data_IF_393083633407
#
_entry.id   IF_393083633407
#
_cell.length_a   1.000
_cell.length_b   1.000
_cell.length_c   1.000
_cell.angle_alpha   90.00
_cell.angle_beta   90.00
_cell.angle_gamma   90.00
#
_symmetry.space_group_name_H-M   'P 1'
#
loop_
_entity.id
_entity.type
_entity.pdbx_description
1 polymer ?
#
# COMPACT_ATOMS: atom_id res chain seq x y z
N UNK A 1 -5.96 48.84 51.59
CA UNK A 1 -5.00 47.82 51.62
C UNK A 1 -5.71 46.39 51.22
N UNK A 2 -5.57 46.23 49.75
CA UNK A 2 -5.53 44.60 49.07
C UNK A 2 -5.63 44.63 47.46
N UNK A 3 -4.42 44.31 47.52
CA UNK A 3 -3.56 44.08 45.85
C UNK A 3 -4.31 42.66 45.00
N UNK A 4 -5.05 42.89 43.91
CA UNK A 4 -5.08 41.94 43.07
C UNK A 4 -4.01 42.30 41.96
N UNK A 5 -3.12 41.28 42.23
CA UNK A 5 -1.94 40.95 41.13
C UNK A 5 -2.93 40.11 40.55
N UNK A 6 -2.73 40.17 39.22
CA UNK A 6 -2.90 39.51 38.34
C UNK A 6 -2.25 38.16 38.15
N UNK A 7 -2.75 37.32 38.69
CA UNK A 7 -2.24 35.83 38.44
C UNK A 7 -1.94 35.10 37.02
N UNK A 8 -0.43 34.89 36.36
CA UNK A 8 -0.52 33.95 35.11
C UNK A 8 -1.94 33.38 34.70
N UNK A 9 -2.75 33.42 34.10
CA UNK A 9 -3.65 32.41 33.51
C UNK A 9 -3.21 31.65 32.51
N UNK A 10 -3.06 30.78 32.31
CA UNK A 10 -2.77 29.68 31.10
C UNK A 10 -3.77 29.40 30.44
N UNK A 11 -4.81 30.18 29.48
CA UNK A 11 -5.41 30.50 28.47
C UNK A 11 -6.79 29.78 29.04
N UNK A 12 -7.34 29.91 29.86
CA UNK A 12 -8.66 29.66 30.37
C UNK A 12 -9.51 31.14 30.53
N UNK A 13 -10.38 31.85 29.33
CA UNK A 13 -11.31 33.00 29.07
C UNK A 13 -10.64 33.79 29.45
N UNK A 14 -9.62 34.74 28.38
CA UNK A 14 -9.66 35.79 28.89
C UNK A 14 -10.51 36.95 28.11
N UNK A 15 -10.64 37.95 29.13
CA UNK A 15 -11.54 38.94 29.01
C UNK A 15 -10.68 40.27 28.67
N UNK A 16 -10.66 40.71 27.30
CA UNK A 16 -9.73 41.67 27.08
C UNK A 16 -10.18 43.26 27.15
N UNK A 17 -10.47 43.69 28.30
CA UNK A 17 -10.89 45.16 28.36
C UNK A 17 -10.19 46.88 28.58
N UNK A 18 -10.54 47.51 28.68
CA UNK A 18 -10.21 48.94 28.97
C UNK A 18 -9.06 49.05 30.34
N UNK A 19 -9.47 47.79 31.14
CA UNK A 19 -8.40 47.73 32.03
C UNK A 19 -7.15 47.58 32.20
N UNK A 20 -6.71 45.89 30.70
CA UNK A 20 -5.82 45.82 30.59
C UNK A 20 -4.58 46.66 29.59
N UNK A 21 -4.94 47.77 29.79
CA UNK A 21 -3.87 48.93 28.78
C UNK A 21 -3.46 48.54 27.60
N UNK A 22 -3.85 47.19 27.09
CA UNK A 22 -2.93 46.78 25.85
C UNK A 22 -4.13 46.17 24.87
N UNK A 23 -5.06 46.02 25.38
CA UNK A 23 -6.15 44.99 24.55
C UNK A 23 -5.18 44.05 23.20
N UNK A 24 -4.36 43.37 23.85
CA UNK A 24 -3.65 42.28 23.24
C UNK A 24 -3.33 41.53 23.84
N UNK A 25 -3.93 40.33 22.61
CA UNK A 25 -3.63 38.85 23.37
C UNK A 25 -2.45 38.59 23.79
N UNK A 26 -2.47 37.37 24.94
CA UNK A 26 -1.53 36.89 26.24
C UNK A 26 -1.03 35.65 25.27
N UNK A 27 -1.96 35.27 24.89
CA UNK A 27 -1.72 33.60 24.03
C UNK A 27 -2.61 34.00 22.65
N UNK A 28 -2.52 32.69 22.07
CA UNK A 28 -2.90 31.99 21.17
C UNK A 28 -4.94 31.35 21.08
N UNK A 29 -5.42 31.55 19.78
CA UNK A 29 -6.94 31.02 20.38
C UNK A 29 -7.61 31.19 19.16
N UNK A 30 -9.15 31.31 19.69
CA UNK A 30 -10.60 31.98 18.44
C UNK A 30 -10.80 32.99 19.82
N UNK A 31 -12.04 33.97 19.02
CA UNK A 31 -12.78 35.03 19.53
C UNK A 31 -14.04 33.98 19.42
N UNK A 32 -14.43 34.07 20.91
CA UNK A 32 -15.96 32.99 21.63
C UNK A 32 -17.12 34.03 21.32
N UNK A 33 -16.95 35.49 21.66
CA UNK A 33 -17.49 36.29 21.78
C UNK A 33 -17.29 37.84 22.07
N UNK A 34 -18.12 38.53 21.07
CA UNK A 34 -17.82 39.93 21.29
C UNK A 34 -18.76 40.83 22.08
N UNK A 35 -18.23 41.71 23.23
CA UNK A 35 -19.22 42.28 23.75
C UNK A 35 -18.94 43.77 23.35
N UNK A 36 -19.95 44.18 22.96
CA UNK A 36 -19.59 46.05 22.58
C UNK A 36 -21.21 46.63 22.79
N UNK A 37 -20.84 48.39 23.55
CA UNK A 37 -21.84 48.85 24.25
C UNK A 37 -21.90 50.19 23.47
N UNK A 38 -23.43 50.60 22.41
CA UNK A 38 -23.80 51.24 21.88
C UNK A 38 -24.50 52.60 22.65
N UNK A 39 -25.12 53.90 21.86
CA UNK A 39 -26.31 54.28 22.04
C UNK A 39 -27.26 54.28 21.50
N UNK A 40 -26.56 54.44 19.99
CA UNK A 40 -27.29 53.97 18.48
C UNK A 40 -27.14 53.35 17.65
N UNK A 41 -28.14 52.51 17.21
CA UNK A 41 -28.11 52.07 16.08
C UNK A 41 -27.24 51.76 15.24
N UNK A 42 -25.88 51.32 14.75
CA UNK A 42 -24.97 50.96 13.67
C UNK A 42 -24.55 50.08 12.97
N UNK A 43 -23.94 50.34 12.10
CA UNK A 43 -22.88 48.94 11.75
C UNK A 43 -21.52 48.86 12.20
N UNK A 44 -20.89 47.73 12.90
CA UNK A 44 -19.58 48.08 12.81
C UNK A 44 -18.97 47.18 12.84
N UNK A 45 -17.87 47.28 12.58
CA UNK A 45 -16.64 45.98 12.19
C UNK A 45 -15.53 45.73 13.77
N UNK A 46 -15.96 44.80 13.88
CA UNK A 46 -15.00 44.20 15.05
C UNK A 46 -13.73 43.72 14.39
N UNK A 47 -12.32 43.59 14.90
CA UNK A 47 -11.27 43.39 13.66
C UNK A 47 -10.14 43.09 15.22
N UNK A 48 -9.30 41.79 14.46
CA UNK A 48 -8.00 41.58 14.77
C UNK A 48 -7.06 42.06 14.03
N UNK A 49 -5.85 42.86 14.67
CA UNK A 49 -4.61 43.00 14.08
C UNK A 49 -3.47 42.30 14.65
N UNK A 50 -2.73 42.76 13.77
CA UNK A 50 -1.15 41.52 13.60
C UNK A 50 -0.41 42.73 13.24
N UNK A 51 0.54 42.37 14.15
CA UNK A 51 1.88 43.32 13.75
C UNK A 51 2.77 42.50 13.49
N UNK A 52 3.42 43.04 11.84
CA UNK A 52 4.88 42.02 11.46
C UNK A 52 5.81 43.95 10.91
N UNK A 53 5.30 44.70 10.20
CA UNK A 53 6.23 45.53 9.94
C UNK A 53 5.06 46.85 10.21
N UNK A 54 4.14 46.94 9.75
CA UNK A 54 2.84 47.99 10.30
C UNK A 54 1.82 46.58 10.79
N UNK A 55 0.79 47.12 11.47
CA UNK A 55 -0.92 46.65 11.95
C UNK A 55 -1.30 46.54 10.85
N UNK A 56 -2.20 44.85 10.47
CA UNK A 56 -3.06 44.38 9.37
C UNK A 56 -4.04 44.05 10.07
N UNK A 57 -5.08 44.36 9.28
CA UNK A 57 -6.25 43.44 10.07
C UNK A 57 -6.19 41.84 9.42
N UNK A 58 -6.30 40.92 10.38
CA UNK A 58 -6.05 39.65 9.91
C UNK A 58 -7.33 38.94 10.31
N UNK A 59 -8.93 39.50 10.76
CA UNK A 59 -9.82 39.27 10.65
C UNK A 59 -11.00 40.34 10.95
N UNK A 60 -12.05 39.95 10.68
CA UNK A 60 -13.42 40.81 11.01
C UNK A 60 -14.69 40.56 11.11
N UNK A 61 -15.25 40.98 11.97
CA UNK A 61 -16.77 40.61 12.34
C UNK A 61 -17.65 41.81 12.02
N UNK A 62 -18.23 41.72 11.22
CA UNK A 62 -19.31 43.14 11.19
C UNK A 62 -20.67 42.64 11.80
N UNK A 63 -21.09 44.10 12.09
CA UNK A 63 -22.23 44.15 12.86
C UNK A 63 -23.42 45.27 12.74
N UNK A 64 -24.46 44.99 12.61
CA UNK A 64 -25.41 45.98 12.44
C UNK A 64 -25.92 46.28 14.04
N UNK A 65 -25.92 46.97 14.84
CA UNK A 65 -26.18 46.76 16.62
C UNK A 65 -27.36 47.07 16.45
N UNK A 66 -28.12 45.99 17.68
CA UNK A 66 -29.09 46.92 19.03
C UNK A 66 -28.64 46.12 20.29
N UNK A 67 -27.33 45.20 20.31
CA UNK A 67 -27.14 44.65 21.44
C UNK A 67 -25.94 43.47 21.14
N UNK A 68 -25.54 42.67 22.15
CA UNK A 68 -24.03 42.17 22.22
C UNK A 68 -24.65 41.03 21.00
N UNK A 69 -23.38 40.39 20.16
CA UNK A 69 -22.94 39.26 19.71
C UNK A 69 -22.01 38.21 19.51
N UNK A 70 -22.42 36.69 19.62
CA UNK A 70 -21.99 35.76 19.72
C UNK A 70 -21.74 35.13 18.11
N UNK A 71 -20.69 35.07 17.84
CA UNK A 71 -19.93 34.92 16.73
C UNK A 71 -20.30 32.85 16.15
N UNK A 72 -21.03 32.86 15.56
CA UNK A 72 -21.09 31.57 15.02
C UNK A 72 -19.52 30.63 14.89
N UNK A 73 -19.92 29.32 14.79
CA UNK A 73 -18.74 28.94 15.30
C UNK A 73 -17.76 29.07 14.00
N UNK A 74 -18.46 29.06 12.44
CA UNK A 74 -17.14 29.34 11.13
C UNK A 74 -17.14 30.48 11.13
N UNK A 75 -17.37 31.52 12.15
CA UNK A 75 -17.41 33.33 11.79
C UNK A 75 -16.37 33.99 12.66
N UNK A 76 -15.43 32.96 14.01
CA UNK A 76 -14.85 33.27 14.48
C UNK A 76 -13.87 34.00 14.21
N UNK A 77 -12.68 34.53 14.66
CA UNK A 77 -11.65 35.12 14.41
C UNK A 77 -10.30 34.31 14.91
N UNK A 78 -9.62 33.88 14.54
CA UNK A 78 -8.32 33.26 14.84
C UNK A 78 -6.91 34.47 15.32
N UNK A 79 -6.32 34.38 16.72
CA UNK A 79 -5.49 35.39 16.85
C UNK A 79 -4.50 34.68 17.29
N UNK A 80 -3.37 35.13 17.22
CA UNK A 80 -1.75 34.72 17.97
C UNK A 80 -1.54 35.72 19.08
N UNK A 81 -0.87 35.17 19.78
CA UNK A 81 0.17 35.87 20.61
C UNK A 81 0.49 37.08 20.19
N UNK A 82 0.17 38.51 20.83
CA UNK A 82 0.77 39.76 20.77
C UNK A 82 -0.38 40.51 19.65
N UNK A 83 -1.24 39.84 18.92
CA UNK A 83 -2.77 40.31 18.15
C UNK A 83 -3.60 41.48 19.59
N UNK A 84 -4.06 42.37 18.27
CA UNK A 84 -4.83 43.60 19.18
C UNK A 84 -6.22 43.56 18.97
N UNK A 85 -7.21 43.44 19.26
CA UNK A 85 -8.44 44.09 19.22
C UNK A 85 -8.94 45.29 18.87
N UNK A 86 -9.25 45.75 18.06
CA UNK A 86 -10.03 47.13 17.45
C UNK A 86 -11.06 46.93 16.79
N UNK A 87 -12.29 48.32 16.83
CA UNK A 87 -13.02 48.48 15.82
C UNK A 87 -13.33 49.24 14.88
N UNK A 88 -13.35 49.33 13.67
CA UNK A 88 -14.08 50.60 12.75
C UNK A 88 -15.41 50.48 12.33
N UNK A 89 -15.99 51.84 11.81
CA UNK A 89 -17.38 52.35 11.59
C UNK A 89 -17.40 53.79 10.40
N UNK A 90 -18.24 53.50 9.96
CA UNK A 90 -18.14 54.49 8.63
C UNK A 90 -19.00 55.78 8.76
N UNK A 91 -19.77 55.70 9.82
CA UNK A 91 -20.86 57.35 10.17
C UNK A 91 -21.41 56.48 11.58
N UNK A 92 -21.35 57.53 12.44
CA UNK A 92 -22.53 57.28 13.69
C UNK A 92 -22.24 58.04 15.17
N UNK A 93 -22.55 59.02 15.61
CA UNK A 93 -22.88 59.41 17.32
C UNK A 93 -22.51 58.45 18.50
N UNK A 94 -21.66 57.74 18.50
CA UNK A 94 -21.28 56.92 19.65
C UNK A 94 -20.36 57.91 20.88
N UNK A 95 -21.19 57.50 22.35
CA UNK A 95 -20.50 58.06 23.45
C UNK A 95 -18.66 57.37 23.28
N UNK A 96 -17.83 58.44 23.43
CA UNK A 96 -16.34 58.11 23.46
C UNK A 96 -15.86 56.85 24.06
N UNK A 97 -15.57 55.88 22.93
CA UNK A 97 -14.76 54.72 23.09
C UNK A 97 -13.31 54.71 21.75
N UNK A 98 -12.48 53.56 21.79
CA UNK A 98 -11.55 53.39 20.92
C UNK A 98 -11.82 53.66 19.77
N UNK A 99 -12.19 54.81 19.12
CA UNK A 99 -12.08 54.50 17.41
C UNK A 99 -11.56 54.74 16.75
N UNK A 100 -11.15 54.01 15.85
CA UNK A 100 -9.89 54.46 14.45
C UNK A 100 -10.79 55.21 13.46
N UNK A 101 -10.51 56.73 14.03
CA UNK A 101 -11.44 57.47 13.20
C UNK A 101 -11.27 57.45 11.72
N UNK A 102 -13.17 57.43 11.64
CA UNK A 102 -13.50 57.79 10.37
C UNK A 102 -13.10 56.95 9.19
N UNK A 103 -12.69 56.06 9.19
CA UNK A 103 -12.14 55.06 8.71
C UNK A 103 -12.77 53.87 8.59
N UNK A 104 -13.20 53.05 7.77
CA UNK A 104 -13.73 51.57 7.96
C UNK A 104 -12.66 50.72 7.07
N UNK A 105 -12.55 49.71 7.93
CA UNK A 105 -10.68 48.80 7.32
C UNK A 105 -11.62 47.88 7.07
N UNK A 106 -11.23 46.93 6.04
CA UNK A 106 -11.04 45.75 5.92
C UNK A 106 -9.83 44.30 6.18
N UNK A 107 -9.97 43.06 6.14
CA UNK A 107 -9.32 42.18 6.20
C UNK A 107 -8.40 42.59 5.15
N UNK A 108 -6.63 42.45 5.33
CA UNK A 108 -5.78 43.01 4.67
C UNK A 108 -5.19 44.48 4.98
N UNK A 109 -6.31 44.94 4.95
CA UNK A 109 -5.77 46.32 5.50
C UNK A 109 -4.62 46.71 6.69
N UNK A 110 -4.11 48.25 6.52
CA UNK A 110 -3.18 48.65 7.39
C UNK A 110 -3.22 49.90 7.86
N UNK A 111 -2.66 49.88 9.03
CA UNK A 111 -2.94 50.88 10.18
C UNK A 111 -1.65 51.05 11.23
N UNK A 112 -0.83 52.12 11.26
CA UNK A 112 0.03 52.26 12.29
C UNK A 112 -0.25 52.87 13.37
N UNK A 113 -0.51 52.20 14.35
CA UNK A 113 -0.91 52.43 15.54
C UNK A 113 0.20 53.47 16.58
N UNK A 114 1.24 53.56 15.97
CA UNK A 114 2.46 54.35 16.41
C UNK A 114 2.12 55.66 16.94
N UNK A 115 2.34 56.40 17.92
CA UNK A 115 1.76 57.86 17.74
C UNK A 115 0.74 57.88 18.71
N UNK A 116 -0.33 57.46 18.74
CA UNK A 116 -1.83 56.85 19.33
C UNK A 116 -1.56 56.72 21.13
N UNK A 117 -0.26 55.94 21.31
CA UNK A 117 -0.50 55.39 22.53
C UNK A 117 -1.46 54.19 22.68
N UNK A 118 -0.88 52.79 22.52
CA UNK A 118 -1.26 51.97 23.24
C UNK A 118 -1.79 52.04 24.48
N UNK A 119 -2.92 52.24 24.76
CA UNK A 119 -3.53 52.40 26.22
C UNK A 119 -3.51 53.99 27.02
N UNK A 120 -3.65 54.85 25.65
CA UNK A 120 -3.72 56.45 25.96
C UNK A 120 -5.58 56.79 26.08
N UNK A 121 -5.93 56.73 27.68
CA UNK A 121 -7.33 57.14 27.82
C UNK A 121 -7.54 58.18 27.66
N UNK A 122 -9.12 58.39 26.70
CA UNK A 122 -9.52 59.43 26.06
C UNK A 122 -10.48 59.53 26.84
N UNK A 123 -10.07 61.19 27.62
CA UNK A 123 -11.22 61.61 28.62
C UNK A 123 -11.66 60.43 29.55
N UNK A 124 -10.53 60.06 30.89
CA UNK A 124 -11.17 59.16 32.03
C UNK A 124 -12.22 58.38 31.58
N UNK A 125 -12.67 58.16 30.54
CA UNK A 125 -13.79 57.25 30.07
C UNK A 125 -13.54 55.99 29.34
N UNK A 126 -13.11 54.99 29.88
CA UNK A 126 -13.11 53.30 29.35
C UNK A 126 -14.53 53.01 28.60
N UNK A 127 -15.19 52.77 27.66
CA UNK A 127 -16.32 51.50 27.27
C UNK A 127 -15.54 50.49 26.53
N UNK A 128 -16.06 49.29 26.40
CA UNK A 128 -15.60 48.10 26.25
C UNK A 128 -15.89 47.59 25.35
N UNK A 129 -15.11 47.56 24.07
CA UNK A 129 -14.89 46.09 23.66
C UNK A 129 -14.59 45.30 24.06
N UNK A 130 -14.98 43.93 24.45
CA UNK A 130 -14.39 42.66 25.03
C UNK A 130 -14.96 41.64 24.05
N UNK A 131 -13.55 41.08 23.85
CA UNK A 131 -12.83 39.53 23.62
C UNK A 131 -13.28 38.39 24.47
N UNK A 132 -13.97 38.12 24.54
CA UNK A 132 -13.85 36.46 25.11
C UNK A 132 -13.53 35.06 24.35
N UNK A 133 -12.20 34.83 25.01
CA UNK A 133 -11.29 33.79 24.21
C UNK A 133 -11.65 32.22 24.55
N UNK A 134 -11.46 31.02 23.38
CA UNK A 134 -11.66 29.97 23.79
C UNK A 134 -9.82 29.05 23.82
N UNK A 135 -9.44 28.66 24.19
CA UNK A 135 -8.28 27.76 23.99
C UNK A 135 -7.75 27.03 23.22
N UNK A 136 -6.74 26.96 22.61
CA UNK A 136 -6.51 26.08 22.15
C UNK A 136 -6.12 24.82 22.81
N UNK A 137 -6.93 23.70 22.12
CA UNK A 137 -6.96 22.43 22.61
C UNK A 137 -5.59 21.83 22.32
N UNK A 138 -5.19 20.68 22.80
CA UNK A 138 -4.21 20.20 22.93
C UNK A 138 -5.05 19.16 21.78
N UNK A 139 -3.73 18.67 20.96
CA UNK A 139 -4.41 17.53 19.72
C UNK A 139 -3.95 16.14 20.24
N UNK A 140 -4.64 15.59 19.65
CA UNK A 140 -4.39 14.05 20.10
C UNK A 140 -4.44 13.24 19.46
N UNK A 141 -4.17 11.61 19.96
CA UNK A 141 -4.10 10.43 18.73
C UNK A 141 -5.45 9.55 19.66
N UNK A 142 -6.06 9.24 18.56
CA UNK A 142 -7.45 8.16 19.04
C UNK A 142 -6.94 6.88 18.78
N UNK A 143 -5.87 6.69 18.35
CA UNK A 143 -5.82 5.21 17.53
C UNK A 143 -4.34 4.78 17.86
N UNK A 144 -3.79 5.94 19.14
CA UNK A 144 -2.41 5.37 19.71
C UNK A 144 -2.93 5.93 21.16
N UNK A 145 -1.80 4.98 21.95
CA UNK A 145 -0.88 4.18 21.28
C UNK A 145 -1.66 2.89 21.15
N UNK A 146 -0.61 1.73 19.92
CA UNK A 146 -1.31 1.02 19.29
C UNK A 146 -0.21 -0.23 19.26
N UNK A 147 0.09 -1.89 19.30
CA UNK A 147 0.73 -2.37 19.07
C UNK A 147 0.40 -3.12 17.81
N UNK A 148 1.02 -3.64 16.94
CA UNK A 148 0.99 -4.09 15.61
C UNK A 148 1.81 -5.24 15.66
N UNK A 149 1.70 -6.38 14.29
CA UNK A 149 2.75 -7.38 13.85
C UNK A 149 3.01 -6.86 12.91
N UNK A 150 4.35 -7.13 12.75
CA UNK A 150 4.85 -7.63 10.86
C UNK A 150 5.51 -8.64 10.76
N UNK A 151 5.86 -9.54 9.63
CA UNK A 151 6.85 -10.33 9.46
C UNK A 151 8.02 -9.81 8.89
N UNK A 152 9.35 -10.27 9.44
CA UNK A 152 10.52 -9.97 9.10
C UNK A 152 10.48 -9.66 7.66
N UNK A 153 10.02 -10.52 6.63
CA UNK A 153 10.27 -10.00 5.45
C UNK A 153 9.06 -8.96 4.46
N UNK A 154 8.64 -8.21 5.71
CA UNK A 154 7.43 -7.08 4.47
C UNK A 154 8.25 -6.40 3.75
N UNK A 155 7.59 -6.04 2.52
CA UNK A 155 8.04 -5.37 1.44
C UNK A 155 8.02 -4.38 1.57
N UNK A 156 8.90 -3.61 1.17
CA UNK A 156 9.68 -2.15 1.46
C UNK A 156 8.58 -1.36 0.80
N UNK A 157 8.07 -0.04 1.58
CA UNK A 157 6.87 0.60 1.17
C UNK A 157 5.60 -0.30 1.26
N UNK A 158 5.68 -0.81 2.46
CA UNK A 158 4.26 -1.55 3.08
C UNK A 158 4.11 -0.05 3.77
N UNK A 159 2.50 -0.04 3.47
CA UNK A 159 1.72 0.76 4.74
C UNK A 159 1.50 -0.29 6.16
N UNK A 160 2.38 -0.08 7.06
CA UNK A 160 2.25 -0.66 8.78
C UNK A 160 0.80 -0.17 9.73
N UNK A 161 0.74 0.83 9.40
CA UNK A 161 -0.04 1.89 10.33
C UNK A 161 -0.58 3.34 9.88
N UNK A 162 -2.19 3.37 9.47
CA UNK A 162 -2.30 4.70 9.67
C UNK A 162 -2.70 5.33 10.93
N UNK A 163 -2.29 6.46 11.17
CA UNK A 163 -1.93 7.35 12.05
C UNK A 163 -3.32 7.97 12.08
N UNK A 164 -4.13 8.30 13.30
CA UNK A 164 -5.11 9.21 12.76
C UNK A 164 -5.04 10.30 15.09
N UNK A 165 -5.28 11.77 14.29
CA UNK A 165 -5.40 12.36 15.08
C UNK A 165 -6.13 13.53 15.00
N UNK A 166 -7.00 14.07 16.04
CA UNK A 166 -7.52 14.79 16.05
C UNK A 166 -7.51 16.33 16.96
N UNK A 167 -8.16 17.45 16.72
CA UNK A 167 -7.53 18.41 17.64
C UNK A 167 -9.11 19.37 17.84
N UNK A 168 -9.50 19.00 19.08
CA UNK A 168 -11.01 20.09 19.47
C UNK A 168 -10.80 21.28 19.25
N UNK A 169 -9.79 22.21 18.38
CA UNK A 169 -9.68 23.34 18.00
C UNK A 169 -10.91 24.12 16.60
N UNK A 170 -11.55 25.09 17.43
CA UNK A 170 -12.31 25.24 16.57
C UNK A 170 -11.59 26.17 14.94
N UNK A 171 -10.26 26.55 14.96
CA UNK A 171 -9.99 26.36 13.31
C UNK A 171 -9.35 25.24 13.62
N UNK A 172 -9.71 24.49 12.39
CA UNK A 172 -10.09 23.40 11.80
C UNK A 172 -8.04 23.64 11.30
N UNK A 173 -7.27 23.78 11.79
CA UNK A 173 -5.79 24.52 10.98
C UNK A 173 -5.07 23.24 11.37
N UNK A 174 -4.97 22.19 10.20
CA UNK A 174 -3.45 21.57 10.12
C UNK A 174 -2.84 20.81 10.94
N UNK A 175 -3.62 20.07 11.60
CA UNK A 175 -2.69 19.20 12.73
C UNK A 175 -1.04 17.91 11.64
N UNK A 176 -0.05 18.48 11.96
CA UNK A 176 0.93 17.88 11.42
C UNK A 176 1.63 16.83 12.11
N UNK A 177 1.62 15.65 11.30
CA UNK A 177 2.14 14.61 12.29
C UNK A 177 3.77 14.71 11.64
N UNK A 178 4.93 14.04 12.01
CA UNK A 178 5.96 13.91 12.38
C UNK A 178 6.45 12.55 13.00
N UNK A 179 7.45 11.63 12.70
CA UNK A 179 8.97 11.01 13.58
C UNK A 179 9.62 11.94 14.77
N UNK A 180 9.60 12.15 15.49
CA UNK A 180 10.57 12.98 16.48
C UNK A 180 11.72 12.43 16.46
N UNK A 181 11.93 10.79 16.11
CA UNK A 181 13.34 10.45 16.46
C UNK A 181 13.61 9.85 14.80
N UNK A 182 14.40 10.40 14.12
CA UNK A 182 14.60 9.79 12.92
C UNK A 182 14.79 7.99 12.83
N UNK A 183 14.23 7.07 11.54
CA UNK A 183 14.05 5.96 11.65
C UNK A 183 14.74 5.67 10.40
N UNK A 184 15.37 4.00 9.88
CA UNK A 184 15.84 3.55 8.86
C UNK A 184 14.76 2.58 8.66
N UNK A 185 13.77 2.46 9.49
CA UNK A 185 12.75 1.31 9.37
C UNK A 185 11.82 1.95 8.94
N UNK A 186 11.33 3.02 9.26
CA UNK A 186 10.13 3.72 9.16
C UNK A 186 9.91 4.96 8.79
N UNK A 187 8.91 5.33 7.60
CA UNK A 187 8.70 6.66 7.44
C UNK A 187 7.49 6.95 7.56
N UNK A 188 6.89 8.06 7.86
CA UNK A 188 5.77 8.64 7.97
C UNK A 188 5.38 9.17 6.84
N UNK A 189 4.80 8.93 5.66
CA UNK A 189 4.17 9.93 4.52
C UNK A 189 2.91 11.02 4.78
N UNK A 190 2.47 11.77 3.58
CA UNK A 190 1.93 12.97 3.35
C UNK A 190 0.18 12.28 4.12
N UNK A 191 0.16 11.00 3.70
CA UNK A 191 -1.35 10.67 3.60
C UNK A 191 -1.07 10.39 5.32
N UNK A 192 -0.60 10.13 6.00
CA UNK A 192 -0.75 9.90 7.80
C UNK A 192 -0.19 8.43 7.84
N UNK A 193 -0.03 7.35 6.46
CA UNK A 193 0.55 6.29 7.10
C UNK A 193 2.23 6.29 7.29
N UNK A 194 2.02 5.41 8.07
CA UNK A 194 3.38 4.63 8.20
C UNK A 194 4.13 3.58 7.47
N UNK A 195 5.22 4.05 7.06
CA UNK A 195 5.48 3.19 5.61
C UNK A 195 7.28 2.67 6.55
N UNK A 196 6.89 1.10 5.72
CA UNK A 196 8.28 0.38 6.11
C UNK A 196 9.33 0.80 4.58
N UNK A 197 10.75 1.55 5.60
CA UNK A 197 12.14 2.05 4.51
C UNK A 197 12.52 1.22 4.02
N UNK A 198 13.48 1.27 2.91
CA UNK A 198 14.18 0.40 1.87
C UNK A 198 15.14 -0.78 2.21
N UNK A 199 16.05 0.35 3.83
CA UNK A 199 17.00 -0.88 4.44
C UNK A 199 17.37 0.03 5.20
N UNK A 200 17.74 -1.22 6.82
CA UNK A 200 17.66 -2.77 6.48
C UNK A 200 16.03 -3.27 6.64
N UNK A 201 16.14 -4.18 5.73
CA UNK A 201 14.67 -4.70 6.25
C UNK A 201 14.80 -5.54 7.47
N UNK A 202 13.21 -5.77 7.96
CA UNK A 202 13.30 -6.41 8.95
C UNK A 202 13.83 -7.48 9.26
N UNK A 203 14.31 -7.87 10.90
CA UNK A 203 15.42 -9.48 10.93
C UNK A 203 14.80 -9.86 12.10
N UNK A 204 13.72 -10.85 11.92
CA UNK A 204 13.66 -11.40 13.79
C UNK A 204 14.49 -11.66 14.49
N UNK A 205 15.66 -12.46 13.27
CA UNK A 205 16.89 -12.70 14.43
C UNK A 205 17.65 -11.60 15.58
N UNK A 206 17.68 -10.39 14.62
CA UNK A 206 18.44 -9.32 15.19
C UNK A 206 17.88 -8.22 15.68
N UNK A 207 16.18 -7.77 15.74
CA UNK A 207 15.86 -6.96 16.20
C UNK A 207 13.95 -7.67 16.07
N UNK A 208 13.13 -7.75 17.18
CA UNK A 208 11.78 -7.88 17.56
C UNK A 208 11.00 -7.14 17.65
N UNK A 209 11.12 -5.41 18.02
CA UNK A 209 11.15 -4.39 18.72
C UNK A 209 11.02 -3.62 18.09
N UNK A 210 10.21 -2.37 17.68
CA UNK A 210 10.91 -1.09 17.29
C UNK A 210 9.62 -0.68 17.97
N UNK A 211 9.98 0.56 19.33
CA UNK A 211 8.97 1.82 19.39
C UNK A 211 9.41 3.07 18.88
N UNK A 212 8.33 2.89 17.68
CA UNK A 212 7.88 4.21 17.39
C UNK A 212 7.08 5.61 17.42
N UNK A 213 7.59 6.86 18.27
CA UNK A 213 6.70 7.47 18.81
C UNK A 213 6.70 7.96 17.45
N UNK A 214 5.38 9.11 17.73
CA UNK A 214 4.61 10.06 16.33
C UNK A 214 4.00 10.84 17.51
N UNK A 215 4.51 12.16 16.97
CA UNK A 215 3.85 13.51 17.25
C UNK A 215 3.30 13.96 16.38
N UNK A 216 1.60 14.35 17.14
CA UNK A 216 0.81 15.57 16.14
C UNK A 216 0.96 16.79 16.98
N UNK A 217 0.84 17.65 15.87
CA UNK A 217 1.38 19.35 16.31
C UNK A 217 0.11 19.90 15.39
N UNK A 218 -0.61 21.02 16.08
CA UNK A 218 -1.59 22.11 15.12
C UNK A 218 -0.34 23.50 15.43
N UNK A 219 0.67 23.28 15.60
CA UNK A 219 1.90 24.40 15.73
C UNK A 219 1.96 25.34 16.52
N UNK A 220 1.15 24.81 17.91
CA UNK A 220 0.75 25.68 19.28
C UNK A 220 1.08 24.79 20.05
N UNK A 221 0.72 23.88 20.16
CA UNK A 221 0.97 22.13 21.22
C UNK A 221 0.98 21.35 20.14
N UNK A 222 0.92 19.89 21.17
CA UNK A 222 1.57 18.87 20.96
C UNK A 222 1.26 17.57 21.96
N UNK A 223 0.74 16.38 20.95
CA UNK A 223 1.07 15.58 21.75
C UNK A 223 1.62 14.26 21.17
N UNK A 224 2.47 13.46 21.76
CA UNK A 224 3.52 12.43 21.83
C UNK A 224 3.13 11.29 22.24
N UNK A 225 2.59 10.02 20.64
CA UNK A 225 2.32 8.57 21.53
C UNK A 225 3.35 7.34 20.98
N UNK A 226 2.94 6.13 21.65
CA UNK A 226 3.84 5.57 20.77
C UNK A 226 3.49 4.21 19.71
N UNK A 227 3.68 3.61 18.54
CA UNK A 227 3.06 2.55 18.03
C UNK A 227 4.64 1.70 18.51
N UNK A 228 3.98 0.30 19.00
CA UNK A 228 4.96 -0.33 19.00
C UNK A 228 4.83 -1.39 18.42
N UNK A 229 5.94 -1.45 16.99
CA UNK A 229 5.51 -2.64 15.67
C UNK A 229 6.76 -4.09 16.23
N UNK A 230 6.09 -5.14 16.34
CA UNK A 230 6.35 -6.18 16.80
C UNK A 230 7.05 -7.23 15.25
N UNK A 231 7.86 -7.41 15.32
CA UNK A 231 8.50 -8.24 14.19
C UNK A 231 8.42 -9.74 14.64
N UNK A 232 7.38 -10.10 13.38
CA UNK A 232 7.25 -11.96 13.69
C UNK A 232 7.97 -12.86 12.74
N UNK A 233 9.07 -13.93 13.24
CA UNK A 233 9.36 -14.84 11.92
C UNK A 233 8.43 -15.27 10.97
N UNK A 234 8.69 -14.99 9.99
CA UNK A 234 8.30 -16.01 8.91
C UNK A 234 8.14 -17.23 8.98
N UNK A 235 6.97 -18.17 8.91
CA UNK A 235 7.25 -19.62 8.52
C UNK A 235 7.41 -19.60 6.51
N UNK A 236 8.55 -20.90 6.93
CA UNK A 236 9.16 -21.04 4.85
C UNK A 236 8.48 -21.89 4.85
N UNK A 237 7.84 -22.03 3.85
CA UNK A 237 7.26 -23.36 2.79
C UNK A 237 8.32 -25.11 3.10
N UNK A 238 7.36 -25.88 3.98
CA UNK A 238 8.14 -26.77 4.33
C UNK A 238 7.48 -28.37 3.63
N UNK A 239 8.24 -28.70 2.59
CA UNK A 239 7.99 -29.57 1.77
C UNK A 239 7.47 -30.87 2.47
N UNK A 240 6.82 -31.93 2.71
CA UNK A 240 6.74 -32.73 3.50
C UNK A 240 6.92 -34.11 2.96
N UNK A 241 6.28 -34.23 1.52
CA UNK A 241 5.92 -35.44 0.34
C UNK A 241 7.43 -35.64 -0.36
N UNK A 242 8.19 -34.56 -0.88
CA UNK A 242 9.36 -34.82 -1.64
C UNK A 242 10.92 -34.74 -1.08
N UNK A 243 11.92 -35.02 -1.77
CA UNK A 243 11.30 -35.85 -3.34
C UNK A 243 9.99 -36.96 -3.33
N UNK A 244 9.93 -37.13 -4.43
CA UNK A 244 9.10 -38.62 -4.52
C UNK A 244 9.51 -39.08 -6.23
N UNK A 245 9.39 -40.45 -6.40
CA UNK A 245 9.18 -41.17 -7.69
C UNK A 245 8.15 -41.76 -7.61
N UNK A 246 7.28 -41.48 -9.00
CA UNK A 246 6.20 -42.65 -8.74
C UNK A 246 6.16 -43.09 -10.44
N UNK A 247 5.21 -44.40 -10.32
CA UNK A 247 5.46 -45.26 -12.12
C UNK A 247 4.07 -45.56 -12.39
N UNK A 248 3.85 -45.05 -13.73
CA UNK A 248 2.66 -44.74 -14.09
C UNK A 248 2.77 -45.93 -15.65
N UNK A 249 1.70 -46.72 -15.67
CA UNK A 249 1.74 -47.40 -17.14
C UNK A 249 1.24 -46.27 -18.07
N UNK A 250 2.22 -46.80 -19.13
CA UNK A 250 1.59 -45.90 -20.82
C UNK A 250 0.05 -46.00 -21.08
N UNK A 251 -0.34 -46.75 -21.06
CA UNK A 251 -2.33 -47.47 -20.89
C UNK A 251 -2.71 -46.64 -20.11
N UNK A 252 -2.62 -45.32 -19.48
CA UNK A 252 -3.22 -44.48 -18.45
C UNK A 252 -3.90 -43.58 -19.49
N UNK A 253 -5.37 -44.16 -20.25
CA UNK A 253 -5.67 -43.54 -21.16
C UNK A 253 -5.90 -41.94 -20.88
N UNK A 254 -6.47 -41.54 -20.07
CA UNK A 254 -6.98 -40.34 -19.52
C UNK A 254 -6.21 -39.00 -19.53
N UNK A 255 -6.27 -37.99 -19.66
CA UNK A 255 -6.32 -36.65 -19.77
C UNK A 255 -6.82 -36.38 -18.33
N UNK A 256 -5.79 -35.47 -17.23
CA UNK A 256 -6.17 -34.54 -16.11
C UNK A 256 -6.01 -35.63 -15.01
N UNK A 257 -5.65 -36.89 -15.52
CA UNK A 257 -5.22 -37.68 -14.26
C UNK A 257 -4.39 -36.95 -13.05
N UNK A 258 -5.12 -37.04 -12.00
CA UNK A 258 -4.44 -36.67 -10.88
C UNK A 258 -3.47 -37.68 -10.33
N UNK A 259 -2.02 -37.22 -10.34
CA UNK A 259 -0.91 -37.96 -10.20
C UNK A 259 -0.33 -38.05 -8.79
N UNK A 260 -0.41 -36.94 -8.43
CA UNK A 260 0.06 -36.38 -6.98
C UNK A 260 -0.39 -35.76 -6.61
N UNK A 261 -0.39 -35.07 -5.14
CA UNK A 261 -0.62 -33.96 -4.70
C UNK A 261 0.34 -33.13 -3.93
N UNK A 262 1.17 -32.23 -4.00
CA UNK A 262 2.54 -31.78 -3.35
C UNK A 262 1.83 -31.40 -1.94
N UNK A 263 2.89 -31.70 -0.67
CA UNK A 263 2.52 -31.39 0.72
C UNK A 263 3.31 -30.50 0.99
N UNK A 264 2.92 -29.35 1.50
CA UNK A 264 3.67 -28.26 1.50
C UNK A 264 3.09 -28.03 3.23
N UNK A 265 3.90 -28.11 4.29
CA UNK A 265 3.38 -27.16 5.30
C UNK A 265 3.64 -25.55 6.09
N UNK A 266 3.07 -24.56 5.47
CA UNK A 266 3.21 -23.35 5.86
C UNK A 266 2.03 -22.51 6.71
N UNK A 267 1.74 -21.70 7.29
CA UNK A 267 0.95 -20.97 7.98
C UNK A 267 0.56 -20.01 7.02
N UNK A 268 0.82 -19.70 5.24
CA UNK A 268 0.55 -18.20 4.50
C UNK A 268 0.10 -19.15 3.26
N UNK A 269 -0.31 -17.95 2.42
CA UNK A 269 -1.03 -19.09 1.24
C UNK A 269 0.18 -19.33 0.39
N UNK A 270 0.20 -20.61 -0.64
CA UNK A 270 1.10 -20.93 -1.24
C UNK A 270 0.82 -20.79 -2.34
N UNK A 271 1.70 -20.54 -3.31
CA UNK A 271 1.58 -20.83 -5.29
C UNK A 271 3.09 -21.45 -5.57
N UNK A 272 2.67 -22.63 -6.48
CA UNK A 272 3.75 -23.12 -6.64
C UNK A 272 4.27 -22.96 -8.43
N UNK A 273 5.71 -23.06 -8.67
CA UNK A 273 5.96 -23.32 -10.01
C UNK A 273 6.89 -24.32 -9.95
N UNK A 274 7.39 -24.71 -11.55
CA UNK A 274 7.97 -25.86 -11.76
C UNK A 274 8.57 -25.73 -13.08
N UNK A 275 9.78 -26.57 -13.15
CA UNK A 275 10.41 -26.57 -14.57
C UNK A 275 10.33 -28.41 -14.79
N UNK A 276 10.03 -28.98 -16.11
CA UNK A 276 10.20 -30.22 -16.60
C UNK A 276 11.65 -30.44 -17.45
N UNK A 277 11.63 -31.69 -17.07
CA UNK A 277 12.74 -32.23 -17.72
C UNK A 277 12.27 -33.30 -18.32
N UNK A 278 12.29 -34.19 -19.57
CA UNK A 278 12.42 -32.88 -20.63
C UNK A 278 11.58 -31.89 -20.36
N UNK A 279 11.89 -30.52 -21.30
CA UNK A 279 11.26 -29.38 -21.26
C UNK A 279 9.42 -29.73 -21.44
N UNK A 280 9.03 -30.55 -22.49
CA UNK A 280 8.14 -30.89 -22.91
C UNK A 280 7.48 -32.09 -22.28
N UNK A 281 7.38 -32.05 -20.91
CA UNK A 281 6.64 -33.17 -19.99
C UNK A 281 5.54 -32.78 -20.39
N UNK A 282 4.24 -33.85 -20.11
CA UNK A 282 2.92 -33.93 -20.40
C UNK A 282 2.31 -34.03 -18.75
N UNK A 283 3.07 -32.86 -17.84
CA UNK A 283 2.41 -32.68 -16.53
C UNK A 283 2.25 -31.51 -16.20
N UNK A 284 0.98 -30.78 -15.26
CA UNK A 284 0.69 -29.65 -14.73
C UNK A 284 0.83 -29.80 -13.62
N UNK A 285 1.30 -28.31 -12.32
CA UNK A 285 0.79 -28.55 -11.11
C UNK A 285 -0.25 -27.42 -10.96
N UNK A 286 -0.76 -27.66 -10.47
CA UNK A 286 -1.83 -26.49 -10.26
C UNK A 286 -1.93 -25.64 -8.90
N UNK A 287 -2.30 -24.52 -8.77
CA UNK A 287 -1.90 -23.32 -7.43
C UNK A 287 -2.36 -24.35 -6.10
N UNK A 288 -3.23 -25.45 -6.15
CA UNK A 288 -3.61 -26.63 -4.95
C UNK A 288 -2.18 -27.41 -4.53
N UNK A 289 -1.40 -27.45 -5.55
CA UNK A 289 -0.03 -28.82 -5.59
C UNK A 289 -0.92 -29.53 -5.97
N UNK A 290 -1.84 -29.50 -6.47
CA UNK A 290 -1.84 -31.07 -7.68
C UNK A 290 -1.62 -31.17 -8.66
N UNK A 291 -0.69 -32.41 -8.87
CA UNK A 291 0.41 -32.80 -10.13
C UNK A 291 -1.09 -33.53 -10.97
N UNK A 292 -0.94 -33.05 -12.53
CA UNK A 292 -1.91 -33.67 -13.11
C UNK A 292 -1.26 -33.52 -14.87
N UNK A 293 -1.82 -34.84 -14.92
CA UNK A 293 -1.25 -35.13 -16.83
C UNK A 293 -2.00 -34.31 -17.59
N UNK A 294 -1.10 -33.59 -18.48
CA UNK A 294 -1.72 -32.48 -19.71
C UNK A 294 -2.41 -33.34 -20.79
N UNK A 295 -2.04 -34.61 -21.17
CA UNK A 295 -2.66 -35.77 -22.40
C UNK A 295 -2.28 -36.68 -21.66
N UNK A 296 -2.91 -37.91 -22.02
CA UNK A 296 -3.10 -39.21 -21.71
C UNK A 296 -1.21 -39.55 -21.98
N UNK A 297 -0.88 -41.14 -21.01
CA UNK A 297 0.23 -41.32 -21.37
C UNK A 297 0.59 -42.33 -22.17
N UNK A 298 -1.36 -42.67 -23.26
CA UNK A 298 -0.86 -43.49 -24.54
C UNK A 298 -0.46 -43.00 -25.63
N UNK A 299 -0.44 -41.84 -26.00
CA UNK A 299 0.85 -41.23 -26.87
C UNK A 299 2.31 -40.59 -26.26
N UNK A 300 2.90 -41.07 -25.08
CA UNK A 300 3.76 -40.49 -24.80
C UNK A 300 5.03 -42.08 -25.11
N UNK A 301 6.34 -41.04 -25.59
CA UNK A 301 7.70 -42.04 -26.01
C UNK A 301 8.67 -41.74 -25.20
N UNK A 302 8.99 -41.08 -24.08
CA UNK A 302 9.56 -41.07 -22.98
C UNK A 302 9.29 -41.34 -21.96
N UNK A 303 10.55 -41.95 -21.54
CA UNK A 303 10.70 -43.38 -20.24
C UNK A 303 10.07 -42.56 -18.69
N UNK A 304 10.17 -41.01 -18.55
CA UNK A 304 10.06 -40.73 -17.46
C UNK A 304 10.48 -39.10 -17.76
N UNK A 305 9.96 -37.95 -16.73
CA UNK A 305 9.94 -36.94 -16.30
C UNK A 305 10.44 -36.91 -15.23
N UNK A 306 11.54 -35.49 -14.72
CA UNK A 306 11.82 -34.95 -13.86
C UNK A 306 11.10 -33.44 -13.64
N UNK A 307 10.37 -33.60 -12.57
CA UNK A 307 9.40 -31.90 -12.07
C UNK A 307 10.09 -31.34 -11.16
N UNK A 308 11.07 -30.37 -11.65
CA UNK A 308 11.44 -29.48 -10.23
C UNK A 308 10.57 -28.54 -9.60
N UNK A 309 10.14 -28.54 -8.18
CA UNK A 309 9.24 -28.12 -7.78
C UNK A 309 9.49 -26.94 -7.03
N UNK A 310 9.05 -25.91 -6.74
CA UNK A 310 9.20 -25.01 -6.16
C UNK A 310 7.97 -23.88 -5.27
N UNK A 311 7.90 -23.66 -3.90
CA UNK A 311 6.44 -23.38 -3.44
C UNK A 311 7.21 -21.91 -3.15
N UNK A 312 5.82 -20.57 -2.87
CA UNK A 312 6.33 -19.64 -2.67
C UNK A 312 5.41 -19.30 -1.64
N UNK A 313 5.26 -19.06 -0.62
CA UNK A 313 4.21 -18.57 0.35
C UNK A 313 3.80 -16.68 0.68
N UNK A 314 4.30 -16.18 -0.85
CA UNK A 314 4.11 -14.55 -0.74
C UNK A 314 5.33 -13.68 -0.78
N UNK A 315 6.47 -14.70 0.08
CA UNK A 315 7.34 -14.01 0.96
C UNK A 315 8.55 -14.24 0.80
N UNK A 316 8.72 -15.79 1.11
CA UNK A 316 10.01 -16.73 0.35
C UNK A 316 9.74 -17.76 -0.55
N UNK A 317 10.36 -18.06 -1.24
CA UNK A 317 10.30 -19.37 -2.47
C UNK A 317 11.20 -20.31 -2.13
N UNK A 318 10.71 -21.20 -1.78
CA UNK A 318 11.26 -22.55 -1.15
C UNK A 318 11.42 -23.19 -2.73
N UNK A 319 12.75 -23.56 -3.02
CA UNK A 319 12.43 -24.79 -4.37
C UNK A 319 13.69 -25.68 -4.50
N UNK A 320 13.76 -26.28 -5.57
CA UNK A 320 14.42 -27.35 -5.34
C UNK A 320 14.08 -28.60 -5.45
N UNK A 321 12.96 -28.71 -5.42
CA UNK A 321 11.91 -30.30 -4.86
C UNK A 321 11.95 -31.31 -6.18
N UNK A 322 12.50 -32.77 -6.11
CA UNK A 322 12.20 -33.37 -7.27
C UNK A 322 11.16 -34.05 -7.34
N UNK A 323 10.35 -34.45 -7.79
CA UNK A 323 9.31 -35.51 -8.26
C UNK A 323 9.37 -35.48 -9.80
N UNK A 324 9.17 -37.36 -9.75
CA UNK A 324 9.56 -37.49 -10.95
C UNK A 324 8.12 -38.45 -11.11
N UNK A 325 8.56 -39.25 -12.51
CA UNK A 325 7.40 -39.93 -13.21
C UNK A 325 8.20 -40.77 -14.14
N UNK A 326 8.09 -42.49 -13.60
CA UNK A 326 8.21 -43.23 -15.13
C UNK A 326 7.26 -44.13 -15.24
N UNK A 327 7.37 -43.78 -16.87
CA UNK A 327 6.41 -44.70 -17.61
C UNK A 327 6.74 -46.13 -17.71
N UNK A 328 5.92 -46.41 -17.38
CA UNK A 328 6.13 -48.36 -17.90
C UNK A 328 5.29 -48.74 -18.92
N UNK A 329 6.19 -49.72 -19.65
CA UNK A 329 5.36 -50.39 -20.84
C UNK A 329 4.69 -49.44 -21.96
N UNK A 330 5.84 -49.22 -21.76
CA UNK A 330 5.93 -47.61 -23.30
C UNK A 330 5.92 -48.70 -24.92
N UNK A 331 5.18 -48.55 -25.77
CA UNK A 331 5.24 -49.04 -27.01
C UNK A 331 6.33 -48.69 -27.48
N UNK A 332 7.34 -49.60 -27.48
CA UNK A 332 8.58 -49.25 -28.20
C UNK A 332 8.39 -49.06 -29.83
N UNK A 333 9.32 -48.78 -30.64
CA UNK A 333 9.49 -48.43 -32.29
C UNK A 333 9.53 -49.54 -32.95
N UNK A 334 8.99 -50.49 -33.99
CA UNK A 334 9.42 -51.33 -34.34
C UNK A 334 10.30 -51.26 -35.06
N UNK A 335 11.57 -52.23 -35.37
CA UNK A 335 12.39 -51.93 -35.99
C UNK A 335 12.93 -52.75 -36.84
N UNK A 336 13.47 -52.83 -38.56
CA UNK A 336 13.83 -53.75 -38.95
C UNK A 336 15.16 -54.84 -38.93
N UNK A 337 14.80 -55.89 -38.35
CA UNK A 337 15.69 -57.14 -37.55
C UNK A 337 16.75 -57.50 -39.25
N UNK A 338 16.15 -57.28 -40.53
CA UNK A 338 16.71 -57.80 -41.64
C UNK A 338 17.66 -56.85 -42.50
N UNK A 339 17.11 -55.14 -41.80
CA UNK A 339 17.33 -54.09 -42.98
C UNK A 339 18.81 -53.68 -42.28
N UNK A 340 20.34 -54.16 -42.33
CA UNK A 340 21.48 -53.35 -41.80
C UNK A 340 22.28 -52.45 -42.69
N UNK A 341 22.12 -51.21 -42.20
CA UNK A 341 23.09 -50.02 -43.11
C UNK A 341 22.81 -49.88 -44.54
N UNK A 342 23.44 -49.23 -45.70
CA UNK A 342 23.36 -48.86 -47.17
C UNK A 342 23.56 -49.91 -47.80
N UNK A 343 22.49 -50.72 -47.58
CA UNK A 343 22.44 -52.14 -48.55
C UNK A 343 21.58 -51.62 -49.24
N UNK A 344 21.68 -50.52 -50.35
CA UNK A 344 20.23 -49.70 -51.00
C UNK A 344 20.41 -50.17 -52.34
N UNK A 345 21.07 -51.38 -53.26
CA UNK A 345 21.13 -51.86 -54.53
C UNK A 345 20.75 -53.39 -54.31
N UNK A 346 19.65 -53.60 -54.75
CA UNK A 346 18.92 -54.66 -54.98
C UNK A 346 19.17 -54.84 -56.85
N UNK A 347 20.31 -55.69 -56.98
CA UNK A 347 19.62 -56.04 -58.94
C UNK A 347 18.63 -56.92 -59.37
N UNK A 348 18.00 -56.39 -60.20
CA UNK A 348 17.04 -57.33 -60.63
C UNK A 348 17.72 -57.41 -62.37
N UNK A 349 17.21 -58.91 -62.13
CA UNK A 349 17.95 -59.62 -63.97
C UNK A 349 16.37 -59.16 -64.62
N UNK A 350 16.98 -58.71 -65.75
CA UNK A 350 15.88 -58.32 -66.99
C UNK A 350 15.32 -59.34 -67.29
N UNK A 351 13.89 -59.34 -67.42
CA UNK A 351 13.43 -60.23 -67.83
C UNK A 351 12.44 -61.42 -66.91
N UNK A 352 13.20 -60.86 -65.46
CA UNK A 352 12.80 -61.83 -64.58
C UNK A 352 11.47 -61.90 -64.66
N UNK A 353 10.71 -63.28 -63.88
CA UNK A 353 9.09 -63.81 -64.01
C UNK A 353 8.39 -62.49 -63.16
N UNK A 354 7.31 -62.11 -63.39
CA UNK A 354 6.52 -61.16 -62.79
C UNK A 354 6.21 -62.46 -61.35
N UNK A 355 6.03 -62.01 -60.15
CA UNK A 355 6.30 -62.56 -58.63
C UNK A 355 7.54 -62.98 -58.15
N UNK A 356 8.78 -62.79 -59.07
CA UNK A 356 9.99 -63.06 -58.37
C UNK A 356 10.25 -61.90 -57.34
N UNK A 357 10.94 -62.77 -56.04
CA UNK A 357 10.90 -62.27 -54.43
C UNK A 357 12.08 -61.53 -54.69
N UNK A 358 12.19 -60.23 -54.73
CA UNK A 358 13.63 -59.11 -54.53
C UNK A 358 14.03 -59.53 -53.10
N UNK A 359 13.06 -59.20 -51.87
CA UNK A 359 13.69 -59.20 -50.98
C UNK A 359 12.68 -59.57 -49.70
N UNK A 360 13.11 -60.05 -48.51
CA UNK A 360 11.82 -60.30 -47.99
C UNK A 360 11.92 -59.43 -46.53
N UNK A 361 10.81 -58.18 -46.48
CA UNK A 361 11.48 -56.95 -44.62
C UNK A 361 11.18 -58.29 -44.27
N UNK A 362 11.68 -58.22 -42.89
CA UNK A 362 11.55 -58.19 -41.25
C UNK A 362 11.68 -57.25 -40.82
N UNK A 363 10.42 -57.01 -39.70
CA UNK A 363 11.17 -55.80 -38.25
C UNK A 363 10.65 -57.07 -37.16
N UNK A 364 10.96 -56.46 -36.09
CA UNK A 364 10.32 -56.73 -34.73
C UNK A 364 10.07 -55.78 -34.17
N UNK A 365 9.42 -56.12 -33.10
CA UNK A 365 8.85 -55.05 -32.20
C UNK A 365 9.45 -55.78 -30.65
N UNK A 366 9.41 -54.89 -29.78
CA UNK A 366 10.16 -55.70 -28.02
C UNK A 366 8.84 -55.99 -27.61
N UNK A 367 8.13 -55.20 -28.20
CA UNK A 367 6.66 -54.76 -27.48
C UNK A 367 5.58 -56.28 -28.02
N UNK A 368 5.72 -57.28 -26.81
CA UNK A 368 5.14 -58.68 -26.41
C UNK A 368 3.92 -58.23 -27.11
N UNK A 369 3.00 -58.85 -28.39
CA UNK A 369 1.79 -59.02 -28.94
C UNK A 369 1.34 -57.96 -29.78
N UNK A 370 2.07 -56.84 -29.88
CA UNK A 370 1.87 -56.14 -31.08
C UNK A 370 1.99 -56.47 -32.61
N UNK A 371 0.72 -56.10 -33.30
CA UNK A 371 0.45 -56.47 -34.43
C UNK A 371 1.09 -55.23 -35.83
N UNK A 372 2.60 -55.89 -36.21
CA UNK A 372 3.31 -55.18 -37.09
C UNK A 372 2.66 -55.25 -38.50
N UNK A 373 2.46 -53.97 -39.33
CA UNK A 373 1.82 -53.61 -40.21
C UNK A 373 2.93 -52.97 -41.31
N UNK A 374 3.48 -53.57 -42.47
CA UNK A 374 3.92 -53.10 -43.70
C UNK A 374 3.39 -52.25 -44.75
N UNK A 375 4.28 -51.15 -44.50
CA UNK A 375 3.65 -50.22 -45.98
C UNK A 375 5.14 -49.99 -46.93
N UNK A 376 4.89 -49.48 -48.55
CA UNK A 376 6.45 -49.28 -49.38
C UNK A 376 5.88 -48.03 -50.21
N UNK A 377 6.99 -47.24 -51.04
CA UNK A 377 6.76 -46.16 -51.01
C UNK A 377 7.86 -46.50 -52.50
N UNK A 378 7.34 -46.01 -53.90
CA UNK A 378 8.94 -46.37 -54.83
C UNK A 378 8.82 -44.38 -55.06
N UNK A 379 10.71 -43.94 -55.68
CA UNK A 379 11.18 -43.34 -56.20
C UNK A 379 12.35 -43.29 -57.02
N UNK A 380 11.82 -43.29 -58.24
CA UNK A 380 10.88 -42.30 -59.37
C UNK A 380 9.50 -43.40 -59.00
N UNK A 381 8.37 -42.70 -59.10
CA UNK A 381 6.75 -43.05 -59.01
C UNK A 381 6.75 -44.84 -59.78
N UNK A 382 7.12 -44.93 -61.06
CA UNK A 382 7.19 -45.98 -61.71
C UNK A 382 7.92 -47.25 -60.99
N UNK A 383 8.20 -46.94 -60.20
CA UNK A 383 8.28 -48.05 -59.37
C UNK A 383 7.18 -48.81 -59.26
N UNK A 384 6.33 -48.31 -58.63
CA UNK A 384 5.08 -48.76 -58.16
C UNK A 384 4.39 -49.91 -59.69
N UNK A 385 4.57 -50.01 -60.54
CA UNK A 385 4.23 -50.84 -61.33
C UNK A 385 5.21 -51.86 -62.00
N UNK A 386 6.46 -51.78 -61.58
CA UNK A 386 7.37 -52.88 -61.24
C UNK A 386 7.17 -53.64 -60.04
N UNK A 387 7.44 -53.39 -58.99
CA UNK A 387 7.54 -54.24 -57.66
C UNK A 387 6.04 -53.87 -56.54
N UNK A 388 6.31 -54.86 -55.81
CA UNK A 388 4.81 -54.92 -55.30
C UNK A 388 5.49 -54.96 -53.67
N UNK A 389 4.69 -55.17 -52.25
CA UNK A 389 5.03 -55.73 -50.88
C UNK A 389 4.02 -56.71 -50.91
N UNK A 390 4.23 -57.88 -50.68
CA UNK A 390 3.21 -58.87 -50.99
C UNK A 390 2.70 -58.97 -49.11
N UNK A 391 1.66 -59.08 -48.50
CA UNK A 391 1.27 -59.23 -47.12
C UNK A 391 1.57 -60.81 -46.47
N UNK A 392 2.65 -61.36 -46.93
CA UNK A 392 3.18 -62.43 -46.85
C UNK A 392 4.43 -62.08 -45.73
N UNK A 393 4.86 -60.98 -45.75
CA UNK A 393 6.16 -60.40 -44.94
C UNK A 393 6.23 -60.51 -43.56
N UNK A 394 6.80 -61.38 -42.84
CA UNK A 394 7.05 -61.00 -41.27
C UNK A 394 7.66 -60.39 -40.50
#
# INVERSE_FOLDING_TARGET
MMAFGATSNPCGLTILTSEDGYYRFDCCGAIKKWTFVVKTAATVKFQVWRFSTTYTVVGENTFTVPCKYYPPHTDRIVYRQGDYIAYSDGSGHYPKGFRIRNQVFNVGDTFNFQGIGVGNKINNRAYAITATTTNSATPYFYNLPQTIHVYDHIAIGTSVFAVSAKDDDYDHDGISLTLPTPSSYFTLSTDYGIYTNANPMFDYDTTKRFDVLVRCSDGKDHDVEQLVVIVKKNAVPDFTNLPKHIEKDQQTTSNNVVLDTVSVTDTDGLTFTYTCDPASCPISIASNGKITSTSAFSTVFTPGYDVIIAANDGHTTVGGKLWSVHVKDINDRPQFSNVHGSLGVFGVVENSPVGTTLYVVSATDIDAGDTLSFSWTSSPTIGLSFFDLESSSK
#
